data_IF_046122183973
#
_entry.id   IF_046122183973
#
_cell.length_a   1.000
_cell.length_b   1.000
_cell.length_c   1.000
_cell.angle_alpha   90.00
_cell.angle_beta   90.00
_cell.angle_gamma   90.00
#
_symmetry.space_group_name_H-M   'P 1'
#
loop_
_entity.id
_entity.type
_entity.pdbx_description
1 polymer ?
#
# COMPACT_ATOMS: atom_id res chain seq x y z
N UNK A 1 4.02 -7.53 20.49
CA UNK A 1 4.52 -6.63 19.57
C UNK A 1 3.62 -5.33 19.93
N UNK A 2 4.15 -4.29 19.49
CA UNK A 2 3.08 -3.15 19.18
C UNK A 2 2.80 -2.61 18.07
N UNK A 3 1.05 -2.13 18.40
CA UNK A 3 0.66 -1.35 17.44
C UNK A 3 1.06 -0.04 17.20
N UNK A 4 1.62 0.40 15.80
CA UNK A 4 2.08 1.10 15.07
C UNK A 4 1.04 2.12 14.53
N UNK A 5 1.22 3.57 15.07
CA UNK A 5 0.33 4.52 14.10
C UNK A 5 0.35 4.64 13.18
N UNK A 6 -0.36 4.89 12.36
CA UNK A 6 -0.53 4.88 10.40
C UNK A 6 -0.26 6.51 10.53
N UNK A 7 -0.11 7.31 10.97
CA UNK A 7 0.01 8.66 10.33
C UNK A 7 0.90 9.05 9.62
N UNK A 8 2.16 8.66 9.58
CA UNK A 8 3.23 8.52 8.71
C UNK A 8 2.74 7.98 7.38
N UNK A 9 2.16 6.76 7.08
CA UNK A 9 1.12 6.53 6.01
C UNK A 9 0.49 7.02 4.90
N UNK A 10 0.01 7.83 6.38
CA UNK A 10 -1.48 8.89 5.74
C UNK A 10 -0.56 10.37 5.20
N UNK A 11 0.04 10.43 5.87
CA UNK A 11 1.03 11.94 5.49
C UNK A 11 1.41 11.47 3.79
N UNK A 12 2.12 10.02 4.00
CA UNK A 12 2.92 10.16 2.88
C UNK A 12 1.77 9.74 1.56
N UNK A 13 0.76 9.39 1.59
CA UNK A 13 -0.45 8.91 0.70
C UNK A 13 -0.82 10.40 0.36
N UNK A 14 -1.06 11.07 1.34
CA UNK A 14 -1.97 12.80 0.97
C UNK A 14 -0.70 13.63 0.54
N UNK A 15 0.66 13.50 0.49
CA UNK A 15 1.38 13.97 -0.56
C UNK A 15 1.61 13.41 -1.60
N UNK A 16 1.40 11.94 -1.71
CA UNK A 16 1.50 11.36 -2.93
C UNK A 16 0.41 12.14 -4.27
N UNK A 17 -0.95 11.97 -3.28
CA UNK A 17 -1.95 12.68 -3.66
C UNK A 17 -2.09 13.59 -4.73
N UNK A 18 -1.69 14.19 -3.47
CA UNK A 18 -1.28 16.27 -4.01
C UNK A 18 -0.50 16.51 -5.00
N UNK A 19 0.33 15.27 -5.54
CA UNK A 19 1.42 15.57 -6.48
C UNK A 19 1.00 14.29 -8.03
N UNK A 20 -0.44 14.36 -7.90
CA UNK A 20 -1.31 13.49 -8.78
C UNK A 20 -0.88 12.16 -9.05
N UNK A 21 0.21 11.39 -7.90
CA UNK A 21 0.17 9.70 -7.50
C UNK A 21 -0.78 9.43 -6.51
N UNK A 22 -1.84 8.92 -6.70
CA UNK A 22 -2.84 8.69 -5.44
C UNK A 22 -2.72 7.34 -5.54
N UNK A 23 -2.75 6.68 -4.20
CA UNK A 23 -3.22 5.44 -3.84
C UNK A 23 -4.09 4.71 -5.15
N UNK A 24 -4.59 3.41 -5.79
CA UNK A 24 -5.38 2.83 -6.27
C UNK A 24 -6.54 2.90 -5.51
N UNK A 25 -7.69 3.13 -5.75
CA UNK A 25 -8.61 3.51 -5.32
C UNK A 25 -8.92 4.68 -4.04
N UNK A 26 -7.90 5.69 -4.38
CA UNK A 26 -7.49 6.76 -3.52
C UNK A 26 -7.35 6.70 -1.89
N UNK A 27 -7.34 5.49 -1.42
CA UNK A 27 -6.63 5.35 -0.14
C UNK A 27 -6.09 3.93 0.06
N UNK A 28 -5.35 3.57 0.74
CA UNK A 28 -3.85 2.72 1.12
C UNK A 28 -4.93 1.49 1.69
N UNK A 29 -4.67 0.51 1.20
CA UNK A 29 -4.73 -0.66 1.81
C UNK A 29 -4.55 -1.03 3.27
N UNK A 30 -5.53 -1.29 4.60
CA UNK A 30 -5.17 -1.20 5.82
C UNK A 30 -5.65 -2.64 5.95
N UNK A 31 -4.28 -3.71 6.83
CA UNK A 31 -4.39 -4.80 7.17
C UNK A 31 -4.76 -4.71 8.59
N UNK A 32 -6.03 -4.89 9.09
CA UNK A 32 -6.47 -4.72 10.48
C UNK A 32 -5.75 -5.77 11.29
N UNK A 33 -4.72 -4.92 12.49
CA UNK A 33 -4.20 -6.40 13.58
C UNK A 33 -2.95 -6.64 12.91
N UNK A 34 -2.27 -6.09 11.96
CA UNK A 34 -0.61 -5.74 11.47
C UNK A 34 -0.07 -5.25 11.92
N UNK A 35 1.38 -6.19 12.00
CA UNK A 35 2.02 -4.72 12.51
C UNK A 35 3.13 -4.07 11.42
N UNK A 36 4.05 -3.61 11.83
CA UNK A 36 4.50 -2.68 11.06
C UNK A 36 5.53 -3.22 9.73
N UNK A 37 5.49 -4.29 9.60
CA UNK A 37 6.10 -5.34 8.87
C UNK A 37 5.61 -6.58 8.29
N UNK A 38 4.90 -6.11 7.17
CA UNK A 38 3.61 -6.80 6.60
C UNK A 38 3.94 -8.09 5.95
N UNK A 39 5.04 -7.72 5.38
CA UNK A 39 5.52 -8.60 4.48
C UNK A 39 6.54 -9.93 5.58
N UNK A 40 6.67 -9.87 6.82
CA UNK A 40 7.45 -10.57 7.98
C UNK A 40 6.04 -11.37 8.49
N UNK A 41 5.05 -10.85 8.77
CA UNK A 41 3.60 -11.48 9.33
C UNK A 41 3.51 -11.93 9.21
N UNK A 42 2.59 -13.21 9.90
CA UNK A 42 1.57 -14.19 9.88
C UNK A 42 1.08 -14.53 8.50
N UNK A 43 1.10 -15.49 8.37
CA UNK A 43 1.00 -15.94 6.58
C UNK A 43 -0.23 -15.66 6.27
N UNK A 44 -1.29 -15.91 6.94
CA UNK A 44 -3.09 -14.88 7.07
C UNK A 44 -2.72 -13.86 6.50
N UNK A 45 -2.46 -13.10 7.22
CA UNK A 45 -1.76 -11.53 7.32
C UNK A 45 -0.98 -11.16 5.67
N UNK A 46 0.05 -11.94 5.59
CA UNK A 46 1.09 -11.74 4.69
C UNK A 46 1.06 -11.75 3.31
N UNK A 47 -0.19 -13.06 3.08
CA UNK A 47 -0.97 -13.14 2.09
C UNK A 47 -2.07 -12.20 1.28
N UNK A 48 -2.05 -11.85 1.74
CA UNK A 48 -3.57 -10.75 1.51
C UNK A 48 -2.13 -9.30 1.23
N UNK A 49 -1.28 -8.80 1.75
CA UNK A 49 -0.52 -8.25 0.74
C UNK A 49 0.32 -8.56 -0.27
N UNK A 50 0.65 -9.91 -0.13
CA UNK A 50 1.61 -10.22 -1.22
C UNK A 50 0.47 -10.48 -2.32
N UNK A 51 -0.40 -10.71 -2.30
CA UNK A 51 -1.62 -10.86 -3.65
C UNK A 51 -1.81 -9.42 -3.51
N UNK A 52 -2.54 -8.55 -3.25
CA UNK A 52 -2.65 -7.37 -3.65
C UNK A 52 -1.88 -6.47 -4.55
N UNK A 53 -0.43 -6.21 -3.90
CA UNK A 53 0.79 -5.94 -4.37
C UNK A 53 0.97 -7.03 -5.92
N UNK A 54 1.20 -8.47 -6.28
CA UNK A 54 0.88 -8.82 -7.25
C UNK A 54 0.21 -8.45 -8.50
N UNK A 55 -1.45 -8.49 -7.47
CA UNK A 55 -2.77 -8.13 -8.78
C UNK A 55 -1.86 -6.06 -9.14
N UNK A 56 -1.57 -5.47 -8.34
CA UNK A 56 -1.58 -4.04 -8.50
C UNK A 56 -0.61 -4.30 -9.44
N UNK A 57 0.70 -4.58 -9.50
CA UNK A 57 1.25 -4.77 -10.99
C UNK A 57 1.39 -5.72 -11.84
N UNK A 58 0.10 -6.32 -12.09
CA UNK A 58 -0.02 -7.43 -12.81
C UNK A 58 -0.85 -6.25 -13.99
N UNK A 59 -1.87 -5.08 -13.56
CA UNK A 59 -2.42 -4.73 -14.46
C UNK A 59 -1.79 -3.87 -15.47
N UNK A 60 -2.76 -4.58 -16.78
CA UNK A 60 -2.53 -3.83 -18.48
C UNK A 60 -2.00 -2.32 -18.41
N UNK A 61 -2.37 -1.58 -17.99
CA UNK A 61 -2.61 -0.44 -18.09
C UNK A 61 -1.11 0.27 -17.06
N UNK A 62 -0.43 0.15 -16.61
CA UNK A 62 0.66 0.27 -15.95
C UNK A 62 1.62 1.21 -16.91
N UNK A 63 1.27 0.96 -18.52
CA UNK A 63 2.60 1.27 -19.16
C UNK A 63 2.20 3.06 -19.18
N UNK A 64 1.11 3.69 -18.94
CA UNK A 64 0.82 5.64 -19.68
C UNK A 64 1.11 6.32 -18.09
N UNK A 65 2.47 6.60 -18.09
CA UNK A 65 2.96 7.84 -17.89
C UNK A 65 3.10 7.81 -16.05
N UNK A 66 4.78 7.53 -15.99
CA UNK A 66 5.46 8.16 -15.06
C UNK A 66 4.47 7.99 -13.44
N UNK A 67 4.55 6.77 -12.52
CA UNK A 67 4.14 6.68 -11.19
C UNK A 67 5.15 6.68 -10.01
N UNK A 68 6.52 6.88 -10.55
CA UNK A 68 7.71 6.14 -9.94
C UNK A 68 8.57 7.39 -9.60
N UNK A 69 8.30 8.42 -10.27
CA UNK A 69 8.69 9.88 -10.11
C UNK A 69 7.82 10.64 -8.67
#
# INVERSE_FOLDING_TARGET
ARVVETRSHERFGASRAAAGYACDGGKPLVIKGAYHEILFEKDAMRSVALNAIVEFFNKPNLSSGNRFA
#
